data_IF_960248320711
#
_entry.id   IF_960248320711
#
_cell.length_a   1.000
_cell.length_b   1.000
_cell.length_c   1.000
_cell.angle_alpha   90.00
_cell.angle_beta   90.00
_cell.angle_gamma   90.00
#
_symmetry.space_group_name_H-M   'P 1'
#
loop_
_entity.id
_entity.type
_entity.pdbx_description
1 polymer ?
#
# COMPACT_ATOMS: atom_id res chain seq x y z
N UNK A 1 -8.37 31.41 1.53
CA UNK A 1 -8.42 30.57 1.25
C UNK A 1 -8.18 29.74 0.62
N UNK A 2 -8.52 30.00 -0.68
CA UNK A 2 -8.21 28.58 -1.26
C UNK A 2 -6.56 28.00 -1.28
N UNK A 3 -5.37 28.77 -1.05
CA UNK A 3 -4.44 28.21 -0.61
C UNK A 3 -4.59 27.70 0.56
N UNK A 4 -4.88 27.29 1.43
CA UNK A 4 -4.79 26.34 2.75
C UNK A 4 -5.55 25.11 1.84
N UNK A 5 -6.72 24.76 1.03
CA UNK A 5 -7.15 24.07 0.41
C UNK A 5 -6.02 23.30 -0.12
N UNK A 6 -5.24 23.66 -0.88
CA UNK A 6 -4.21 23.84 -2.02
C UNK A 6 -3.28 22.38 -1.18
N UNK A 7 -3.00 23.41 0.32
CA UNK A 7 -1.99 22.40 1.51
C UNK A 7 -2.42 20.99 1.80
N UNK A 8 -3.74 21.28 1.83
CA UNK A 8 -4.65 20.23 2.59
C UNK A 8 -4.52 19.29 1.39
N UNK A 9 -4.75 19.73 -0.49
CA UNK A 9 -4.21 18.28 -1.04
C UNK A 9 -2.79 17.45 -1.13
N UNK A 10 -1.58 18.26 -0.65
CA UNK A 10 -0.65 17.92 -1.09
C UNK A 10 -0.26 16.83 0.40
N UNK A 11 -1.30 16.39 1.63
CA UNK A 11 -1.25 16.33 2.54
C UNK A 11 -2.45 14.61 2.93
N UNK A 12 -3.26 14.96 1.34
CA UNK A 12 -4.07 13.88 0.96
C UNK A 12 -3.70 12.21 1.14
N UNK A 13 -4.08 11.45 1.93
CA UNK A 13 -3.92 10.15 1.39
C UNK A 13 -3.74 9.40 0.10
N UNK A 14 -2.79 8.99 -0.63
CA UNK A 14 -2.75 8.24 -1.36
C UNK A 14 -3.12 6.65 -0.99
N UNK A 15 -3.93 6.23 -2.15
CA UNK A 15 -4.14 4.66 -2.33
C UNK A 15 -3.46 3.89 -3.33
N UNK A 16 -2.93 2.63 -3.21
CA UNK A 16 -2.21 2.05 -3.58
C UNK A 16 -2.53 0.14 -3.60
N UNK A 17 -3.02 -0.05 -5.15
CA UNK A 17 -3.13 -1.32 -4.40
C UNK A 17 -2.51 -2.56 -5.05
N UNK A 18 -1.63 -3.18 -4.61
CA UNK A 18 -0.95 -4.42 -4.74
C UNK A 18 -1.60 -5.63 -4.79
N UNK A 19 -0.86 -6.34 -5.69
CA UNK A 19 -0.95 -7.50 -5.47
C UNK A 19 0.46 -8.66 -5.10
N UNK A 20 0.08 -9.18 -3.52
CA UNK A 20 0.74 -9.33 -2.70
C UNK A 20 0.89 -10.83 -2.58
N UNK A 21 1.86 -11.52 -3.84
CA UNK A 21 1.83 -12.75 -4.20
C UNK A 21 -0.09 -13.57 -4.23
N UNK A 22 -0.85 -12.75 -5.46
CA UNK A 22 -2.06 -13.02 -5.23
C UNK A 22 -2.74 -12.59 -4.43
N UNK A 23 -2.63 -12.28 -2.96
CA UNK A 23 -3.59 -11.61 -2.49
C UNK A 23 -3.41 -10.02 -2.59
N UNK A 24 -4.92 -9.44 -2.89
CA UNK A 24 -4.97 -8.06 -2.84
C UNK A 24 -4.51 -7.13 -1.59
N UNK A 25 -3.28 -6.09 -1.77
CA UNK A 25 -3.41 -5.35 -0.28
C UNK A 25 -3.43 -4.04 -1.22
N UNK A 26 -4.12 -2.87 0.13
CA UNK A 26 -4.66 -1.61 -0.04
C UNK A 26 -3.26 -0.60 0.54
N UNK A 27 -2.51 -0.12 0.38
CA UNK A 27 -1.93 0.61 1.32
C UNK A 27 -2.46 2.10 0.70
N UNK A 28 -2.74 2.68 2.35
CA UNK A 28 -3.07 4.44 2.20
C UNK A 28 -2.70 4.76 2.89
N UNK A 29 -2.46 6.10 2.52
CA UNK A 29 -1.77 6.96 3.62
C UNK A 29 -0.89 7.97 2.76
N UNK A 30 0.46 8.25 3.46
CA UNK A 30 1.47 9.34 2.56
C UNK A 30 2.62 9.04 3.30
N UNK A 31 4.20 9.37 2.69
CA UNK A 31 5.08 8.64 3.30
C UNK A 31 5.35 9.25 4.81
N UNK A 32 5.53 8.45 5.38
CA UNK A 32 5.62 8.47 7.08
C UNK A 32 4.29 8.30 7.51
N UNK A 33 3.55 7.79 6.69
CA UNK A 33 2.29 7.14 7.79
C UNK A 33 1.32 6.77 6.84
N UNK A 34 2.17 5.42 5.94
CA UNK A 34 1.29 4.35 5.67
C UNK A 34 0.62 3.27 5.86
N UNK A 35 -0.60 3.03 5.58
CA UNK A 35 -1.68 2.19 6.87
C UNK A 35 -1.98 0.45 5.70
N UNK A 36 -1.65 -0.41 5.73
CA UNK A 36 -1.97 -1.64 5.19
C UNK A 36 -3.02 -1.99 5.51
N UNK A 37 -3.86 -2.46 4.34
CA UNK A 37 -5.28 -3.08 3.87
C UNK A 37 -5.64 -4.31 3.70
N UNK A 38 -5.48 -5.70 3.89
CA UNK A 38 -5.88 -6.97 2.90
C UNK A 38 -7.35 -6.75 2.87
N UNK A 39 -7.53 -7.00 1.03
CA UNK A 39 -9.05 -6.49 0.26
C UNK A 39 -9.26 -8.54 0.21
N UNK A 40 -10.47 -8.13 0.63
CA UNK A 40 -11.27 -9.41 0.30
C UNK A 40 -11.71 -9.87 -0.73
N UNK A 41 -12.65 -11.04 -1.27
CA UNK A 41 -12.84 -10.78 -2.54
C UNK A 41 -14.08 -10.40 -2.74
N UNK A 42 -15.08 -10.03 -1.69
CA UNK A 42 -15.70 -8.82 -1.40
C UNK A 42 -15.25 -7.38 -1.87
N UNK A 43 -14.20 -7.23 -1.70
CA UNK A 43 -13.81 -5.64 -1.95
C UNK A 43 -14.01 -5.43 -0.81
N UNK A 44 -14.11 -5.85 0.84
CA UNK A 44 -13.96 -5.27 1.74
C UNK A 44 -12.57 -5.07 2.45
N UNK A 45 -12.25 -3.97 2.87
CA UNK A 45 -10.83 -3.82 3.21
C UNK A 45 -10.78 -3.95 5.11
N UNK A 46 -9.69 -5.29 5.31
CA UNK A 46 -9.52 -5.11 7.14
C UNK A 46 -8.14 -4.71 7.00
N UNK A 47 -7.94 -4.29 8.15
CA UNK A 47 -6.45 -3.53 8.82
C UNK A 47 -5.58 -4.95 8.60
N UNK A 48 -4.25 -4.59 8.34
CA UNK A 48 -3.35 -5.80 8.41
C UNK A 48 -2.05 -4.83 10.10
N UNK A 49 -2.16 -5.84 10.70
CA UNK A 49 -1.43 -5.36 12.07
C UNK A 49 0.33 -5.72 11.81
N UNK A 50 0.35 -4.37 10.53
CA UNK A 50 1.86 -4.13 10.23
C UNK A 50 2.19 -2.85 9.70
N UNK A 51 2.91 -2.37 10.54
CA UNK A 51 3.80 -1.06 10.33
C UNK A 51 5.08 -0.58 9.53
N UNK A 52 4.36 -0.13 8.64
CA UNK A 52 5.20 0.17 7.80
C UNK A 52 6.23 1.30 7.98
N UNK A 53 7.23 0.94 8.11
CA UNK A 53 8.15 2.16 8.79
C UNK A 53 8.33 3.22 7.97
N UNK A 54 8.65 4.77 8.53
CA UNK A 54 8.09 6.11 8.13
C UNK A 54 9.12 6.20 6.65
N UNK A 55 10.07 5.89 6.87
CA UNK A 55 11.28 6.07 6.25
C UNK A 55 10.97 5.45 4.37
N UNK A 56 9.86 4.86 4.66
CA UNK A 56 9.42 3.88 3.40
C UNK A 56 8.74 4.64 1.98
N UNK A 57 9.36 5.19 1.47
CA UNK A 57 8.60 6.04 0.67
C UNK A 57 7.36 5.16 -0.59
N UNK A 58 6.83 5.94 -1.21
CA UNK A 58 6.07 5.14 -2.28
C UNK A 58 6.71 4.02 -3.45
N UNK A 59 7.83 5.02 -3.66
CA UNK A 59 8.44 4.09 -4.90
C UNK A 59 9.35 2.76 -4.08
N UNK A 60 9.51 2.70 -2.39
CA UNK A 60 9.88 1.62 -2.26
C UNK A 60 8.73 0.51 -0.97
N UNK A 61 7.50 0.84 -1.21
CA UNK A 61 6.15 0.43 -0.91
C UNK A 61 6.36 -1.35 -1.54
N UNK A 62 6.74 -1.27 -3.13
CA UNK A 62 6.44 -2.50 -3.94
C UNK A 62 7.23 -3.16 -2.93
N UNK A 63 8.46 -3.32 -2.72
CA UNK A 63 9.56 -3.77 -2.36
C UNK A 63 9.72 -4.60 -1.20
N UNK A 64 9.06 -3.19 -0.18
CA UNK A 64 8.94 -3.58 0.97
C UNK A 64 8.37 -4.49 0.93
N UNK A 65 6.98 -4.47 0.47
CA UNK A 65 5.74 -5.56 0.65
C UNK A 65 6.56 -6.88 -0.12
N UNK A 66 7.11 -7.09 -1.00
CA UNK A 66 7.66 -7.90 -1.56
C UNK A 66 8.65 -8.98 -0.08
N UNK A 67 9.69 -8.25 0.35
CA UNK A 67 10.61 -8.22 1.53
C UNK A 67 9.43 -9.38 3.12
N UNK A 68 8.50 -8.51 3.21
CA UNK A 68 7.92 -8.22 4.31
C UNK A 68 6.89 -9.75 4.33
N UNK A 69 6.30 -10.12 2.91
CA UNK A 69 5.61 -11.20 2.65
C UNK A 69 5.87 -12.05 1.88
N UNK A 70 7.57 -12.50 2.00
CA UNK A 70 8.06 -13.21 0.45
C UNK A 70 8.04 -14.43 0.74
N UNK A 71 7.93 -14.77 2.41
CA UNK A 71 7.25 -16.34 2.47
C UNK A 71 5.99 -16.81 1.52
N UNK A 72 5.40 -16.27 1.02
CA UNK A 72 4.41 -16.16 0.27
C UNK A 72 4.18 -16.28 -1.07
N UNK A 73 5.13 -15.90 -1.80
CA UNK A 73 5.79 -16.34 -3.26
C UNK A 73 5.82 -18.04 -3.39
N UNK A 74 5.09 -17.85 -4.94
CA UNK A 74 4.69 -19.04 -5.54
C UNK A 74 5.38 -19.09 -6.64
N UNK A 75 5.49 -20.19 -7.28
CA UNK A 75 5.94 -20.41 -8.88
C UNK A 75 5.06 -18.98 -9.77
N UNK A 76 3.77 -19.73 -9.18
CA UNK A 76 2.53 -18.48 -10.38
C UNK A 76 2.96 -17.33 -10.27
N UNK A 77 3.41 -17.20 -8.67
CA UNK A 77 3.10 -15.68 -7.97
C UNK A 77 3.91 -15.02 -7.20
N UNK A 78 5.25 -14.98 -8.18
CA UNK A 78 6.96 -14.87 -7.28
C UNK A 78 7.41 -13.29 -6.50
N UNK A 79 6.08 -12.55 -6.91
CA UNK A 79 6.42 -11.19 -6.79
C UNK A 79 5.29 -10.48 -6.48
N UNK A 80 5.80 -9.15 -5.59
CA UNK A 80 4.37 -8.46 -5.46
C UNK A 80 4.42 -6.83 -6.36
N UNK A 81 3.37 -6.71 -7.10
CA UNK A 81 3.21 -6.11 -8.41
C UNK A 81 2.18 -4.99 -8.25
N UNK A 82 2.41 -4.09 -8.48
CA UNK A 82 1.70 -2.37 -8.51
C UNK A 82 0.51 -2.64 -9.11
N UNK A 83 -0.39 -2.62 -8.68
CA UNK A 83 -2.20 -2.96 -9.59
C UNK A 83 -2.79 -1.56 -9.86
N UNK A 84 -2.60 -0.71 -9.16
CA UNK A 84 -3.19 0.89 -9.11
C UNK A 84 -2.96 1.58 -8.42
N UNK A 85 -2.99 2.95 -8.34
CA UNK A 85 -2.85 4.16 -7.73
C UNK A 85 -3.49 5.10 -7.75
N UNK A 86 -4.24 6.03 -6.63
CA UNK A 86 -5.07 7.21 -7.04
C UNK A 86 -4.21 8.37 -5.66
#
# INVERSE_FOLDING_TARGET
MGGVDSALSFAMPGRIVFDVFGERMLVEGAAGNWRLFSLGADGKRSPVNVAIPAFVTEDALEQYLDDLFHERATPGKPSVRRLAST
#
